data_IF_751906442288
#
_entry.id   IF_751906442288
#
_cell.length_a   1.000
_cell.length_b   1.000
_cell.length_c   1.000
_cell.angle_alpha   90.00
_cell.angle_beta   90.00
_cell.angle_gamma   90.00
#
_symmetry.space_group_name_H-M   'P 1'
#
loop_
_entity.id
_entity.type
_entity.pdbx_description
1 polymer ?
#
# COMPACT_ATOMS: atom_id res chain seq x y z
N UNK A 1 7.70 -0.33 -25.44
CA UNK A 1 8.61 0.11 -26.87
C UNK A 1 9.86 0.19 -27.38
N UNK A 2 10.65 -0.46 -27.95
CA UNK A 2 11.78 -0.89 -27.72
C UNK A 2 12.10 0.36 -29.41
N UNK A 3 13.02 1.34 -29.45
CA UNK A 3 13.45 1.47 -30.78
C UNK A 3 14.82 0.73 -31.12
N UNK A 4 15.02 0.14 -32.34
CA UNK A 4 15.92 -1.08 -32.69
C UNK A 4 17.42 0.63 -32.97
N UNK A 5 18.74 0.36 -32.13
CA UNK A 5 19.54 1.36 -32.75
C UNK A 5 20.28 1.51 -33.93
N UNK A 6 19.80 0.35 -34.58
CA UNK A 6 20.16 0.23 -36.23
C UNK A 6 19.35 0.64 -36.85
N UNK A 7 18.38 0.69 -37.02
CA UNK A 7 17.08 0.85 -38.40
C UNK A 7 16.12 2.03 -37.72
N UNK A 8 15.82 2.20 -36.06
CA UNK A 8 14.82 2.95 -35.43
C UNK A 8 13.42 2.16 -35.82
N UNK A 9 13.13 1.45 -36.21
CA UNK A 9 11.89 0.60 -36.10
C UNK A 9 11.51 -0.15 -34.46
N UNK A 10 10.07 0.57 -34.33
CA UNK A 10 10.00 0.53 -33.02
C UNK A 10 9.50 -1.25 -32.97
N UNK A 11 9.88 -2.10 -31.69
CA UNK A 11 9.68 -3.28 -31.39
C UNK A 11 9.13 -3.72 -30.05
N UNK A 12 8.46 -4.55 -30.10
CA UNK A 12 7.46 -4.92 -28.97
C UNK A 12 8.49 -5.35 -27.54
N UNK A 13 8.79 -4.94 -26.25
CA UNK A 13 9.32 -4.81 -25.30
C UNK A 13 9.79 -6.62 -25.20
N UNK A 14 10.80 -6.84 -24.83
CA UNK A 14 11.43 -8.16 -24.39
C UNK A 14 12.00 -8.54 -26.01
N UNK A 15 11.87 -8.37 -27.28
CA UNK A 15 12.32 -8.75 -28.40
C UNK A 15 13.93 -8.97 -28.86
N UNK A 16 14.52 -10.38 -29.02
CA UNK A 16 15.99 -10.65 -28.88
C UNK A 16 16.32 -10.05 -30.02
N UNK A 17 15.56 -10.11 -31.29
CA UNK A 17 15.98 -9.56 -32.64
C UNK A 17 15.01 -8.21 -33.19
N UNK A 18 15.74 -7.69 -34.09
CA UNK A 18 14.37 -6.55 -35.00
C UNK A 18 13.67 -7.37 -35.80
N UNK A 19 12.38 -7.12 -35.53
CA UNK A 19 11.29 -7.48 -36.69
C UNK A 19 11.48 -7.01 -38.29
N UNK A 20 11.96 -5.40 -38.43
CA UNK A 20 12.52 -4.93 -40.04
C UNK A 20 14.54 -5.57 -40.35
N UNK A 21 15.14 -5.23 -39.41
CA UNK A 21 16.71 -5.82 -39.87
C UNK A 21 17.26 -6.86 -39.45
N UNK A 22 16.69 -7.26 -38.46
CA UNK A 22 17.92 -8.48 -38.02
C UNK A 22 18.36 -8.42 -37.13
N UNK A 23 19.02 -7.00 -36.48
CA UNK A 23 19.53 -6.74 -35.55
C UNK A 23 19.56 -7.18 -34.31
N UNK A 24 20.50 -7.71 -33.49
CA UNK A 24 19.90 -7.88 -31.79
C UNK A 24 19.68 -6.95 -31.21
N UNK A 25 18.55 -7.53 -30.49
CA UNK A 25 18.56 -6.38 -29.39
C UNK A 25 18.62 -6.72 -27.82
N UNK A 26 19.15 -7.87 -27.52
CA UNK A 26 19.54 -8.49 -26.68
C UNK A 26 20.17 -7.58 -25.52
N UNK A 27 21.02 -7.11 -25.79
CA UNK A 27 21.61 -6.05 -24.71
C UNK A 27 20.66 -4.94 -24.13
N UNK A 28 19.78 -4.61 -25.28
CA UNK A 28 18.61 -3.51 -25.37
C UNK A 28 17.53 -3.91 -24.12
N UNK A 29 17.14 -5.05 -24.79
CA UNK A 29 16.16 -5.81 -23.75
C UNK A 29 16.84 -6.42 -22.29
N UNK A 30 17.90 -6.71 -22.11
CA UNK A 30 18.70 -6.88 -20.84
C UNK A 30 18.90 -5.48 -20.25
N UNK A 31 19.14 -4.52 -20.79
CA UNK A 31 19.09 -3.13 -19.86
C UNK A 31 18.12 -2.58 -19.77
N UNK A 32 16.51 -3.00 -20.39
CA UNK A 32 15.57 -2.53 -20.06
C UNK A 32 14.58 -3.28 -18.88
N UNK A 33 15.10 -4.97 -19.03
CA UNK A 33 14.60 -5.79 -18.04
C UNK A 33 15.18 -5.28 -16.52
N UNK A 34 16.56 -4.90 -16.49
CA UNK A 34 17.18 -4.38 -15.21
C UNK A 34 16.53 -3.37 -14.51
N UNK A 35 16.37 -2.45 -15.38
CA UNK A 35 14.99 -1.24 -15.36
C UNK A 35 14.07 -1.65 -14.41
N UNK A 36 13.45 -2.32 -15.31
CA UNK A 36 11.83 -2.77 -14.70
C UNK A 36 12.35 -3.33 -13.29
N UNK A 37 13.19 -4.42 -13.21
CA UNK A 37 13.63 -4.94 -11.76
C UNK A 37 13.66 -3.86 -10.49
N UNK A 38 14.73 -2.94 -11.01
CA UNK A 38 14.86 -2.20 -10.22
C UNK A 38 13.33 -1.47 -9.80
N UNK A 39 12.55 -0.78 -10.80
CA UNK A 39 11.72 -0.40 -10.34
C UNK A 39 10.64 -0.84 -9.45
N UNK A 40 10.90 -2.25 -10.04
CA UNK A 40 10.08 -3.01 -9.12
C UNK A 40 9.86 -3.26 -7.35
N UNK A 41 11.51 -3.65 -7.49
CA UNK A 41 12.04 -3.40 -6.40
C UNK A 41 11.80 -2.36 -5.11
N UNK A 42 11.77 -1.44 -5.60
CA UNK A 42 11.47 -0.15 -5.16
C UNK A 42 9.86 0.42 -5.01
N UNK A 43 8.75 -0.03 -5.84
CA UNK A 43 7.62 -0.17 -5.43
C UNK A 43 7.74 -1.15 -4.45
N UNK A 44 8.43 -2.61 -4.52
CA UNK A 44 8.12 -3.15 -3.28
C UNK A 44 8.44 -3.01 -1.59
N UNK A 45 9.48 -2.10 -1.66
CA UNK A 45 9.99 -1.84 -0.98
C UNK A 45 9.06 -0.56 -0.36
N UNK A 46 8.47 0.25 -1.29
CA UNK A 46 7.09 1.17 -0.40
C UNK A 46 6.05 0.29 -0.01
N UNK A 47 5.75 -0.63 -1.07
CA UNK A 47 4.56 -1.66 -0.30
C UNK A 47 5.00 -2.40 0.92
N UNK A 48 6.09 -2.85 1.44
CA UNK A 48 6.54 -3.12 2.70
C UNK A 48 6.57 -2.10 3.71
N UNK A 49 6.39 -0.69 3.58
CA UNK A 49 6.20 0.37 4.37
C UNK A 49 4.68 0.54 4.86
N UNK A 50 3.53 -0.16 3.89
CA UNK A 50 2.23 -0.29 4.55
C UNK A 50 2.36 -1.07 6.11
N UNK A 51 3.46 -1.97 5.96
CA UNK A 51 3.63 -2.55 7.46
C UNK A 51 3.63 -2.11 8.52
N UNK A 52 4.54 -1.12 8.47
CA UNK A 52 4.95 -0.26 9.53
C UNK A 52 3.73 1.07 9.89
N UNK A 53 3.16 1.52 8.66
CA UNK A 53 2.37 2.24 8.56
C UNK A 53 0.92 1.42 9.56
N UNK A 54 0.46 0.28 9.56
CA UNK A 54 -0.51 -0.40 10.15
C UNK A 54 -0.02 -0.98 10.96
N UNK A 55 1.07 -1.12 11.97
CA UNK A 55 1.59 -0.61 13.39
C UNK A 55 1.84 0.50 13.63
N UNK A 56 2.11 1.20 12.98
CA UNK A 56 1.88 2.90 13.71
C UNK A 56 0.87 3.15 14.45
N UNK A 57 -0.61 2.78 13.00
CA UNK A 57 -2.04 2.84 13.34
C UNK A 57 -2.25 2.06 14.78
N UNK A 58 -2.31 0.84 14.63
CA UNK A 58 -2.51 -0.22 15.76
C UNK A 58 -1.83 0.50 17.03
N UNK A 59 -0.90 0.88 17.56
CA UNK A 59 0.02 1.02 18.42
C UNK A 59 -0.14 2.65 18.83
N UNK A 60 -0.97 3.26 18.27
CA UNK A 60 -1.72 4.74 18.15
C UNK A 60 -2.74 4.37 18.92
N UNK A 61 -3.35 3.33 18.30
CA UNK A 61 -5.02 2.81 18.91
C UNK A 61 -5.31 2.16 20.33
N UNK A 62 -4.04 1.23 20.39
CA UNK A 62 -3.86 0.54 21.88
C UNK A 62 -2.90 1.90 22.51
N UNK A 63 -2.37 2.54 22.78
CA UNK A 63 -2.37 3.73 23.17
C UNK A 63 -2.96 4.51 23.56
N UNK A 64 -4.47 5.40 22.60
CA UNK A 64 -5.17 5.54 22.97
C UNK A 64 -6.41 4.99 23.79
N UNK A 65 -7.01 4.06 23.47
CA UNK A 65 -7.83 2.46 24.31
C UNK A 65 -7.06 2.88 25.86
N UNK A 66 -5.67 2.08 26.26
CA UNK A 66 -5.43 2.06 27.29
C UNK A 66 -5.40 3.72 28.03
N UNK A 67 -5.26 4.66 27.25
CA UNK A 67 -5.31 6.26 28.45
C UNK A 67 -6.81 6.25 28.07
N UNK A 68 -8.01 5.57 27.53
CA UNK A 68 -9.23 6.24 27.51
C UNK A 68 -9.68 5.14 28.71
N UNK A 69 -8.90 3.93 29.07
CA UNK A 69 -9.39 3.27 30.05
C UNK A 69 -10.32 4.05 31.83
N UNK A 70 -10.13 4.71 31.59
CA UNK A 70 -10.38 5.74 33.35
C UNK A 70 -11.22 6.64 32.97
N UNK A 71 -11.95 6.76 31.99
CA UNK A 71 -13.40 7.67 31.50
C UNK A 71 -14.13 7.15 30.73
N UNK A 72 -14.01 5.98 29.57
CA UNK A 72 -14.76 5.57 29.42
C UNK A 72 -14.56 3.83 28.93
N UNK A 73 -14.87 3.04 29.99
CA UNK A 73 -13.94 1.49 29.93
C UNK A 73 -14.75 0.67 28.30
N UNK A 74 -15.93 0.80 27.68
CA UNK A 74 -16.58 0.29 27.01
C UNK A 74 -15.82 0.50 25.54
N UNK A 75 -15.64 2.12 25.40
CA UNK A 75 -14.99 2.98 24.24
C UNK A 75 -13.56 2.07 24.60
N UNK A 76 -12.85 1.94 25.70
CA UNK A 76 -11.58 1.66 25.52
C UNK A 76 -11.44 0.27 24.75
N UNK A 77 -11.78 -0.73 25.39
CA UNK A 77 -11.96 -2.13 24.82
C UNK A 77 -12.20 -1.84 23.69
N UNK A 78 -13.39 -1.34 22.99
CA UNK A 78 -13.56 -1.13 21.35
C UNK A 78 -12.28 -1.30 20.27
N UNK A 79 -11.54 0.27 21.47
CA UNK A 79 -10.29 0.46 20.55
C UNK A 79 -8.84 -0.37 20.77
N UNK A 80 -9.07 -0.71 22.23
CA UNK A 80 -7.83 -2.00 22.39
C UNK A 80 -8.36 -3.19 20.84
N UNK A 81 -9.57 -3.72 20.55
CA UNK A 81 -9.56 -5.07 20.18
C UNK A 81 -9.20 -4.36 18.64
N UNK A 82 -9.92 -2.89 18.28
CA UNK A 82 -9.63 -2.37 16.74
C UNK A 82 -7.65 -2.30 17.13
N UNK A 83 -7.08 -2.08 17.67
CA UNK A 83 -5.62 -2.14 18.06
C UNK A 83 -4.80 -3.75 17.38
N UNK A 84 -5.61 -4.48 18.48
CA UNK A 84 -5.48 -5.82 17.72
C UNK A 84 -5.49 -6.25 16.36
N UNK A 85 -6.75 -5.98 16.03
CA UNK A 85 -7.12 -6.41 14.54
C UNK A 85 -5.94 -5.53 13.61
N UNK A 86 -5.48 -4.20 14.33
CA UNK A 86 -4.40 -3.82 12.85
C UNK A 86 -3.24 -4.07 13.32
N UNK A 87 -2.55 -4.85 13.90
CA UNK A 87 -1.60 -5.64 14.51
C UNK A 87 -1.57 -7.38 13.70
N UNK A 88 -2.28 -7.68 13.74
CA UNK A 88 -3.39 -8.99 13.11
C UNK A 88 -3.15 -8.87 11.56
N UNK A 89 -3.43 -7.56 11.02
CA UNK A 89 -3.29 -6.83 9.43
C UNK A 89 -2.45 -6.71 9.17
N UNK A 90 -0.87 -6.14 10.50
CA UNK A 90 0.33 -5.61 10.02
C UNK A 90 1.20 -7.06 10.25
N UNK A 91 0.75 -7.75 10.75
CA UNK A 91 1.61 -9.67 10.67
C UNK A 91 0.88 -9.83 8.77
N UNK A 92 -0.33 -10.16 8.75
CA UNK A 92 -0.74 -10.36 7.58
C UNK A 92 -0.10 -9.94 6.11
N UNK A 93 0.47 -8.16 6.29
CA UNK A 93 0.56 -7.73 5.60
C UNK A 93 2.08 -7.77 5.18
N UNK A 94 2.45 -8.99 5.56
CA UNK A 94 4.20 -9.79 5.01
C UNK A 94 3.63 -10.61 3.86
N UNK A 95 2.38 -11.67 3.92
CA UNK A 95 1.85 -12.11 2.63
C UNK A 95 1.15 -11.43 1.30
N UNK A 96 0.72 -10.59 2.18
CA UNK A 96 -0.39 -10.12 1.17
C UNK A 96 -0.84 -8.25 2.03
N UNK A 97 0.49 -7.07 1.21
CA UNK A 97 0.70 -5.89 1.68
C UNK A 97 -0.67 -5.25 1.65
N UNK A 98 -1.16 -5.29 -0.32
CA UNK A 98 -2.12 -4.72 -0.32
C UNK A 98 -3.54 -5.08 0.47
N UNK A 99 -3.83 -6.52 0.30
CA UNK A 99 -5.36 -6.84 0.78
C UNK A 99 -4.88 -5.81 2.06
N UNK A 100 -4.23 -6.18 3.06
CA UNK A 100 -3.94 -5.63 4.09
C UNK A 100 -4.34 -4.00 4.46
N UNK A 101 -4.15 -3.62 3.64
CA UNK A 101 -3.87 -2.39 3.20
C UNK A 101 -5.17 -1.62 3.50
N UNK A 102 -5.73 -2.11 2.26
CA UNK A 102 -7.76 -2.40 2.08
C UNK A 102 -8.59 -2.60 2.78
N UNK A 103 -8.21 -3.65 3.85
CA UNK A 103 -8.82 -4.21 4.89
C UNK A 103 -8.62 -3.23 6.56
N UNK A 104 -7.90 -2.76 6.35
CA UNK A 104 -7.45 -1.93 7.53
C UNK A 104 -8.34 -0.65 7.34
N UNK A 105 -8.05 0.21 6.28
CA UNK A 105 -8.91 1.21 5.81
C UNK A 105 -10.05 0.87 6.02
N UNK A 106 -10.88 0.27 5.44
CA UNK A 106 -12.21 -0.32 5.50
C UNK A 106 -12.55 -0.50 6.71
N UNK A 107 -12.19 -0.77 7.62
CA UNK A 107 -12.28 -1.41 8.91
C UNK A 107 -12.13 -0.31 10.08
N UNK A 108 -11.17 1.07 9.53
CA UNK A 108 -11.36 2.15 10.14
C UNK A 108 -12.52 3.36 9.81
N UNK A 109 -12.67 2.96 8.54
CA UNK A 109 -13.76 4.09 8.20
C UNK A 109 -15.17 3.58 8.66
N UNK A 110 -15.48 2.22 8.45
CA UNK A 110 -16.22 1.77 9.29
C UNK A 110 -16.42 1.80 10.64
N UNK A 111 -15.47 1.90 11.35
CA UNK A 111 -15.83 2.51 12.96
C UNK A 111 -16.06 4.14 13.41
N UNK A 112 -15.02 5.12 12.35
CA UNK A 112 -15.53 6.04 12.37
C UNK A 112 -15.94 6.33 12.04
N UNK A 113 -17.41 5.69 11.11
CA UNK A 113 -18.71 6.33 10.62
C UNK A 113 -20.04 5.23 11.74
N UNK A 114 -19.64 4.07 12.88
CA UNK A 114 -20.21 3.95 13.54
C UNK A 114 -20.53 4.66 14.92
N UNK A 115 -19.12 5.12 14.77
CA UNK A 115 -19.30 6.40 16.35
C UNK A 115 -19.06 7.64 15.91
N UNK A 116 -19.43 8.06 14.45
CA UNK A 116 -20.09 9.17 14.54
C UNK A 116 -22.05 9.29 14.35
N UNK A 117 -22.40 7.58 14.32
CA UNK A 117 -23.87 7.73 14.33
C UNK A 117 -24.51 7.51 15.99
N UNK A 118 -23.45 7.04 16.73
CA UNK A 118 -23.84 7.35 18.57
C UNK A 118 -23.67 8.32 19.07
N UNK A 119 -22.23 8.96 18.84
CA UNK A 119 -21.80 10.43 18.74
C UNK A 119 -21.71 11.62 17.93
N UNK A 120 -21.68 12.80 17.97
CA UNK A 120 -21.12 13.43 16.82
C UNK A 120 -19.92 14.14 17.04
N UNK A 121 -19.99 14.46 18.55
CA UNK A 121 -18.81 15.15 19.33
C UNK A 121 -17.38 13.78 19.10
N UNK A 122 -17.82 12.63 19.16
CA UNK A 122 -16.30 12.36 18.52
C UNK A 122 -15.74 12.30 17.59
N UNK A 123 -16.08 13.34 17.07
CA UNK A 123 -15.41 14.04 14.96
C UNK A 123 -14.31 14.87 15.70
N UNK A 124 -14.83 15.79 16.44
CA UNK A 124 -13.89 16.34 16.83
C UNK A 124 -12.90 16.57 17.66
N UNK A 125 -13.06 14.89 18.84
CA UNK A 125 -12.07 14.91 19.29
C UNK A 125 -10.94 13.58 18.43
N UNK A 126 -9.88 14.00 18.43
CA UNK A 126 -8.71 12.93 18.01
C UNK A 126 -8.95 12.92 16.90
N UNK A 127 -9.66 13.76 15.81
CA UNK A 127 -9.45 14.33 14.82
C UNK A 127 -8.39 14.53 13.92
N UNK A 128 -7.10 14.93 14.13
CA UNK A 128 -5.71 15.18 13.65
C UNK A 128 -5.24 13.90 13.47
N UNK A 129 -5.41 12.32 14.28
CA UNK A 129 -5.01 11.38 14.80
C UNK A 129 -5.69 10.27 13.37
N UNK A 130 -6.83 10.56 13.39
CA UNK A 130 -7.99 9.98 12.35
C UNK A 130 -7.74 10.30 11.24
N UNK A 131 -7.33 11.66 10.45
CA UNK A 131 -6.76 12.01 9.29
C UNK A 131 -5.67 11.84 9.12
N UNK A 132 -4.76 11.64 10.11
CA UNK A 132 -3.24 11.11 9.85
C UNK A 132 -3.50 9.57 9.55
N UNK A 133 -4.24 8.92 10.36
CA UNK A 133 -4.45 7.42 10.31
C UNK A 133 -4.77 7.50 8.40
N UNK A 134 -6.13 8.17 8.43
CA UNK A 134 -6.59 7.51 7.03
C UNK A 134 -5.48 8.17 5.87
N UNK A 135 -4.25 9.12 6.07
CA UNK A 135 -3.21 9.96 4.78
C UNK A 135 -2.88 8.75 4.70
N UNK A 136 -2.12 8.31 6.20
CA UNK A 136 -1.01 6.99 5.75
C UNK A 136 -1.38 5.61 5.02
N UNK A 137 -2.72 5.48 5.67
CA UNK A 137 -3.50 4.04 5.02
C UNK A 137 -3.79 4.29 3.32
N UNK A 138 -4.43 5.96 2.90
CA UNK A 138 -4.72 5.83 2.03
C UNK A 138 -3.10 5.87 0.70
N UNK A 139 -2.31 6.35 0.92
CA UNK A 139 -1.14 6.44 0.64
C UNK A 139 -0.34 4.80 0.06
N UNK A 140 -0.58 3.80 1.48
CA UNK A 140 -0.19 2.53 1.18
C UNK A 140 -1.16 1.99 0.29
N UNK A 141 -2.64 1.92 0.36
CA UNK A 141 -3.65 1.74 -1.02
C UNK A 141 -2.72 2.50 -2.58
N UNK A 142 -2.66 3.58 -2.08
CA UNK A 142 -2.45 4.36 -3.69
C UNK A 142 -0.92 3.43 -4.05
N UNK A 143 -0.20 3.11 -3.63
CA UNK A 143 0.75 2.65 -3.95
C UNK A 143 1.37 1.05 -4.08
N UNK A 144 -0.02 0.39 -3.63
CA UNK A 144 0.38 -0.51 -3.67
C UNK A 144 -0.56 -0.89 -4.77
N UNK A 145 -1.44 0.09 -5.74
CA UNK A 145 -2.18 -0.27 -6.71
C UNK A 145 -1.35 0.22 -8.27
N UNK A 146 -0.52 1.35 -7.38
CA UNK A 146 0.62 1.42 -8.58
C UNK A 146 1.31 0.53 -9.13
N UNK A 147 2.05 -0.63 -7.68
CA UNK A 147 2.72 -1.64 -7.72
C UNK A 147 1.94 -2.45 -8.93
N UNK A 148 0.71 -2.81 -8.83
CA UNK A 148 0.00 -3.61 -9.49
C UNK A 148 -0.19 -2.88 -11.04
N UNK A 149 -0.27 -2.02 -11.06
CA UNK A 149 -0.39 -1.57 -12.79
C UNK A 149 0.71 -1.50 -13.36
N UNK A 150 1.96 -1.12 -13.10
CA UNK A 150 3.07 -1.56 -12.76
C UNK A 150 3.54 -2.88 -13.94
N UNK A 151 3.13 -3.86 -12.63
CA UNK A 151 3.43 -5.34 -12.75
C UNK A 151 2.37 -5.35 -14.09
N UNK A 152 1.09 -5.44 -14.73
CA UNK A 152 0.36 -4.84 -15.66
C UNK A 152 0.71 -4.72 -16.75
N UNK A 153 1.43 -3.94 -16.74
CA UNK A 153 1.48 -3.31 -17.99
C UNK A 153 3.24 -3.90 -18.66
N UNK A 154 3.88 -4.26 -17.67
CA UNK A 154 4.94 -5.04 -17.98
C UNK A 154 4.43 -6.79 -18.55
N UNK A 155 3.50 -7.00 -18.37
CA UNK A 155 3.45 -8.49 -18.35
C UNK A 155 3.69 -9.34 -17.44
N UNK A 156 4.06 -8.72 -16.43
CA UNK A 156 4.61 -9.30 -14.76
C UNK A 156 3.75 -9.93 -13.86
#
# INVERSE_FOLDING_TARGET
>A
MLRCPQCSQPNPLGSNFCEACGASLAEVADAERMADEAEASVLLEQVKKARVALFIVGGALLLGGALAWRVDEVAAWTTMILAAIFFGLAVWAKRNPFAAAVVGLVAFLSLVLANLAVDPSTLTNGIVIKVIAIAILLKAVRDGLAYRAFRKSRGL
#
